data_IF_872379418171
#
_entry.id   IF_872379418171
#
_cell.length_a   1.000
_cell.length_b   1.000
_cell.length_c   1.000
_cell.angle_alpha   90.00
_cell.angle_beta   90.00
_cell.angle_gamma   90.00
#
_symmetry.space_group_name_H-M   'P 1'
#
loop_
_entity.id
_entity.type
_entity.pdbx_description
1 polymer ?
#
# COMPACT_ATOMS: atom_id res chain seq x y z
N UNK A 1 53.96 20.99 -22.62
CA UNK A 1 53.56 19.69 -21.81
C UNK A 1 52.78 20.32 -21.09
N UNK A 2 51.63 19.61 -21.07
CA UNK A 2 50.69 20.04 -19.97
C UNK A 2 51.21 18.92 -18.42
N UNK A 3 51.48 19.68 -16.82
CA UNK A 3 52.02 18.92 -16.24
C UNK A 3 50.82 18.37 -15.36
N UNK A 4 51.23 16.66 -15.61
CA UNK A 4 50.34 16.17 -14.34
C UNK A 4 49.90 16.93 -13.16
N UNK A 5 48.40 16.89 -12.94
CA UNK A 5 48.43 17.77 -11.55
C UNK A 5 47.89 16.70 -10.48
N UNK A 6 49.56 16.63 -10.17
CA UNK A 6 49.73 16.01 -8.56
C UNK A 6 49.03 16.42 -7.46
N UNK A 7 48.79 15.35 -6.21
CA UNK A 7 48.03 16.02 -5.32
C UNK A 7 48.78 16.47 -4.72
N UNK A 8 48.29 17.95 -4.25
CA UNK A 8 49.75 18.86 -3.56
C UNK A 8 50.00 18.60 -2.02
N UNK A 9 48.80 17.53 -0.94
CA UNK A 9 49.48 17.17 0.25
C UNK A 9 48.20 17.89 0.95
N UNK A 10 47.22 18.67 0.69
CA UNK A 10 46.62 19.34 1.62
C UNK A 10 44.86 19.61 0.49
N UNK A 11 44.06 19.57 1.34
CA UNK A 11 42.69 20.14 0.54
C UNK A 11 42.29 21.13 1.34
N UNK A 12 41.34 22.42 0.48
CA UNK A 12 41.37 23.11 0.84
C UNK A 12 39.87 23.66 0.14
N UNK A 13 38.52 23.15 0.44
CA UNK A 13 37.64 23.33 0.02
C UNK A 13 36.52 24.34 -0.33
N UNK A 14 36.17 24.90 -1.15
CA UNK A 14 35.37 25.74 -1.29
C UNK A 14 33.88 25.32 -2.57
N UNK A 15 32.80 25.95 -1.93
CA UNK A 15 31.61 25.67 -2.21
C UNK A 15 31.59 26.19 -4.24
N UNK A 16 31.06 25.11 -4.89
CA UNK A 16 31.12 25.29 -5.73
C UNK A 16 31.98 24.06 -6.54
N UNK A 17 33.04 23.46 -5.65
CA UNK A 17 34.07 22.76 -6.17
C UNK A 17 33.20 21.36 -6.17
N UNK A 18 31.91 20.98 -5.79
CA UNK A 18 31.21 19.47 -5.67
C UNK A 18 30.45 19.26 -6.39
N UNK A 19 30.28 18.38 -7.49
CA UNK A 19 29.38 18.35 -9.03
C UNK A 19 27.86 18.46 -8.88
N UNK A 20 27.36 18.36 -7.52
CA UNK A 20 26.11 18.62 -6.94
C UNK A 20 26.07 19.52 -6.32
N UNK A 21 27.00 19.76 -5.47
CA UNK A 21 26.70 20.93 -4.61
C UNK A 21 25.85 20.60 -3.07
N UNK A 22 24.89 19.43 -3.27
CA UNK A 22 24.03 18.82 -1.91
C UNK A 22 24.51 19.28 -0.72
N UNK A 23 25.61 19.81 -0.29
CA UNK A 23 25.94 19.60 0.99
C UNK A 23 27.21 20.88 1.32
N UNK A 24 27.24 21.84 0.06
CA UNK A 24 28.13 23.32 0.60
C UNK A 24 27.72 23.61 1.10
N UNK A 25 26.07 24.17 1.62
CA UNK A 25 26.16 24.73 2.70
C UNK A 25 25.96 24.22 4.35
N UNK A 26 26.51 22.90 4.32
CA UNK A 26 26.77 22.67 5.76
C UNK A 26 28.12 22.75 6.18
N UNK A 27 27.78 23.33 7.39
CA UNK A 27 29.35 23.55 8.13
C UNK A 27 29.60 22.72 8.33
N UNK A 28 29.77 21.02 9.15
CA UNK A 28 30.21 19.86 8.79
C UNK A 28 30.90 19.60 8.10
N UNK A 29 30.17 19.52 6.28
CA UNK A 29 30.81 19.60 5.43
C UNK A 29 31.70 20.27 4.79
N UNK A 30 31.47 21.92 4.68
CA UNK A 30 32.19 22.50 4.22
C UNK A 30 32.48 23.88 4.63
N UNK A 31 32.64 23.42 6.42
CA UNK A 31 33.63 24.54 7.24
C UNK A 31 34.96 24.80 6.79
N UNK A 32 35.36 26.11 7.34
CA UNK A 32 36.40 26.76 6.94
C UNK A 32 37.88 25.74 7.90
N UNK A 33 37.64 25.12 8.50
CA UNK A 33 38.88 25.22 9.57
C UNK A 33 38.76 23.84 9.67
N UNK A 34 37.69 22.77 9.30
CA UNK A 34 37.80 21.27 10.26
C UNK A 34 36.69 20.83 9.62
N UNK A 35 36.34 20.80 8.06
CA UNK A 35 35.66 20.09 7.40
C UNK A 35 35.64 18.68 7.16
N UNK A 36 34.22 18.03 7.38
CA UNK A 36 34.76 16.68 6.50
C UNK A 36 35.41 16.08 5.75
N UNK A 37 35.24 17.36 4.86
CA UNK A 37 35.18 16.52 3.10
C UNK A 37 36.96 16.96 2.99
N UNK A 38 37.76 17.93 3.81
CA UNK A 38 39.41 17.79 3.59
C UNK A 38 39.64 16.82 4.48
N UNK A 39 39.48 16.71 5.18
CA UNK A 39 39.69 15.29 6.07
C UNK A 39 39.67 14.10 5.07
N UNK A 40 38.19 13.55 4.68
CA UNK A 40 38.75 12.66 4.01
C UNK A 40 39.28 12.86 2.57
N UNK A 41 39.47 13.71 1.92
CA UNK A 41 40.39 13.63 0.77
C UNK A 41 41.81 13.53 1.01
N UNK A 42 42.44 13.98 2.31
CA UNK A 42 43.54 13.62 2.98
C UNK A 42 43.59 11.85 3.61
N UNK A 43 42.72 11.79 4.15
CA UNK A 43 42.70 9.89 4.33
C UNK A 43 42.75 9.48 2.87
N UNK A 44 42.03 9.75 1.68
CA UNK A 44 41.59 8.78 1.07
C UNK A 44 43.45 8.64 0.05
N UNK A 45 44.16 10.16 0.01
CA UNK A 45 45.32 10.10 -0.69
C UNK A 45 46.41 9.47 0.32
N UNK A 46 46.52 9.56 1.43
CA UNK A 46 47.13 8.61 2.32
C UNK A 46 47.59 7.38 2.46
N UNK A 47 46.04 6.85 2.11
CA UNK A 47 45.33 5.73 1.91
C UNK A 47 46.18 5.11 0.46
N UNK A 48 45.87 6.06 -0.41
CA UNK A 48 46.39 5.45 -1.88
C UNK A 48 48.07 5.57 -1.91
N UNK A 49 48.74 6.16 -0.77
CA UNK A 49 50.04 6.06 -0.69
C UNK A 49 51.00 7.20 -0.96
N UNK A 50 50.39 8.34 -0.65
CA UNK A 50 50.90 9.73 -0.64
C UNK A 50 51.72 9.42 0.75
N UNK A 51 52.38 10.14 1.19
CA UNK A 51 53.64 10.90 -0.29
C UNK A 51 54.07 10.02 -0.66
N UNK A 52 54.32 8.67 -0.07
CA UNK A 52 55.80 7.59 -0.96
C UNK A 52 55.29 7.58 -2.43
N UNK A 53 54.08 7.61 -3.06
CA UNK A 53 53.46 7.41 -4.20
C UNK A 53 52.93 8.84 -4.59
N UNK A 54 53.28 8.95 -6.04
CA UNK A 54 52.64 10.33 -6.93
C UNK A 54 50.83 9.52 -6.81
N UNK A 55 49.88 10.65 -6.03
CA UNK A 55 48.30 10.24 -6.10
C UNK A 55 48.16 11.07 -7.42
N UNK A 56 47.30 10.85 -8.54
CA UNK A 56 46.57 11.70 -9.79
C UNK A 56 45.76 12.30 -9.52
N UNK A 57 44.89 11.67 -8.90
CA UNK A 57 43.56 12.08 -8.18
C UNK A 57 43.38 13.49 -7.57
N UNK A 58 42.85 14.34 -8.60
CA UNK A 58 42.80 16.03 -7.75
C UNK A 58 41.50 16.24 -6.62
N UNK A 59 41.61 16.96 -5.95
CA UNK A 59 40.72 17.44 -4.87
C UNK A 59 39.44 17.14 -5.21
N UNK A 60 38.85 17.68 -6.42
CA UNK A 60 37.43 17.64 -6.95
C UNK A 60 37.39 16.32 -7.25
N UNK A 61 37.79 15.10 -7.34
CA UNK A 61 37.40 13.79 -7.38
C UNK A 61 37.36 13.59 -6.32
N UNK A 62 37.87 13.53 -5.31
CA UNK A 62 37.96 12.92 -4.06
C UNK A 62 36.53 13.51 -3.63
N UNK A 63 36.54 15.20 -3.35
CA UNK A 63 34.85 15.63 -3.16
C UNK A 63 33.39 14.77 -3.91
N UNK A 64 34.02 14.73 -5.49
CA UNK A 64 32.48 14.33 -5.87
C UNK A 64 32.51 12.61 -5.22
N UNK A 65 33.29 11.80 -5.13
CA UNK A 65 33.29 10.51 -4.15
C UNK A 65 32.54 10.50 -2.91
N UNK A 66 33.17 11.72 -2.06
CA UNK A 66 32.59 11.51 -0.74
C UNK A 66 30.70 12.22 -0.62
N UNK A 67 30.90 13.19 -1.64
CA UNK A 67 29.18 13.45 -1.82
C UNK A 67 28.55 12.28 -2.20
N UNK A 68 28.88 11.57 -3.43
CA UNK A 68 28.20 10.80 -3.93
C UNK A 68 27.85 9.56 -2.67
N UNK A 69 29.08 8.99 -1.48
CA UNK A 69 29.11 8.32 -1.05
C UNK A 69 28.05 8.83 0.68
N UNK A 70 27.84 10.11 0.98
CA UNK A 70 27.23 10.45 1.71
C UNK A 70 25.49 10.17 0.79
N UNK A 71 25.67 10.62 -0.06
CA UNK A 71 24.10 10.54 -0.18
C UNK A 71 23.65 9.38 -0.77
N UNK A 72 24.75 8.38 -1.42
CA UNK A 72 24.04 7.21 -1.74
C UNK A 72 23.78 6.26 -0.27
N UNK A 73 24.75 6.31 1.25
CA UNK A 73 24.03 6.05 2.19
C UNK A 73 22.98 6.49 2.95
N UNK A 74 22.73 7.75 2.69
CA UNK A 74 21.56 8.40 2.89
C UNK A 74 19.93 7.44 2.25
N UNK A 75 20.20 7.38 0.92
CA UNK A 75 19.50 6.58 -0.15
C UNK A 75 19.01 5.17 0.53
N UNK A 76 20.34 4.77 0.75
CA UNK A 76 19.87 3.43 1.61
C UNK A 76 19.02 3.63 3.12
N UNK A 77 19.31 4.32 3.45
CA UNK A 77 18.88 4.40 4.97
C UNK A 77 17.16 4.77 4.94
N UNK A 78 16.73 5.65 3.68
CA UNK A 78 15.44 6.11 3.87
C UNK A 78 14.83 4.78 2.79
N UNK A 79 15.79 4.01 1.91
CA UNK A 79 14.99 3.13 1.57
C UNK A 79 14.57 1.97 2.39
N UNK A 80 15.15 1.51 3.29
CA UNK A 80 15.00 0.82 4.29
C UNK A 80 14.15 1.26 5.25
N UNK A 81 13.98 2.61 5.80
CA UNK A 81 12.94 3.41 6.70
C UNK A 81 11.50 3.43 5.66
N UNK A 82 11.41 3.74 4.73
CA UNK A 82 10.27 3.59 3.50
C UNK A 82 10.24 1.98 3.79
N UNK A 83 10.73 0.96 2.80
CA UNK A 83 10.06 -0.18 3.45
C UNK A 83 9.60 -1.17 4.45
N UNK A 84 10.03 -0.73 5.58
CA UNK A 84 9.56 -0.78 6.81
C UNK A 84 8.13 -0.12 7.63
N UNK A 85 8.14 0.65 6.86
CA UNK A 85 6.99 2.16 7.20
C UNK A 85 5.99 2.21 6.33
N UNK A 86 5.73 1.60 5.05
CA UNK A 86 5.18 1.80 4.00
C UNK A 86 3.82 1.15 4.44
N UNK A 87 3.35 0.35 5.00
CA UNK A 87 2.34 -0.21 4.86
C UNK A 87 1.76 0.23 6.49
N UNK A 88 2.11 1.02 7.45
CA UNK A 88 1.55 1.59 8.53
C UNK A 88 1.08 3.60 7.38
N UNK A 89 2.34 3.62 6.62
CA UNK A 89 1.97 5.00 5.81
C UNK A 89 0.99 5.39 5.32
N UNK A 90 0.35 4.27 4.40
CA UNK A 90 -0.26 4.22 3.61
C UNK A 90 -2.15 4.10 4.00
N UNK A 91 -2.66 5.00 2.87
CA UNK A 91 -4.11 5.37 3.82
C UNK A 91 -3.81 6.63 5.09
N UNK A 92 -2.81 7.14 5.81
CA UNK A 92 -2.60 8.35 6.15
C UNK A 92 -2.70 9.63 5.90
N UNK A 93 -3.30 10.85 6.76
CA UNK A 93 -3.49 12.07 6.12
C UNK A 93 -2.08 12.61 5.36
N UNK A 94 -2.28 13.25 3.95
CA UNK A 94 -0.64 13.60 3.22
C UNK A 94 -0.85 14.99 3.97
N UNK A 95 0.99 15.20 3.89
CA UNK A 95 1.15 16.00 4.80
C UNK A 95 1.68 15.81 6.08
N UNK A 96 1.85 14.77 6.37
CA UNK A 96 2.43 14.56 7.80
C UNK A 96 4.05 14.32 7.82
N UNK A 97 4.68 14.99 8.48
CA UNK A 97 6.33 14.98 8.53
C UNK A 97 6.21 13.85 9.39
N UNK A 98 6.94 12.99 9.15
CA UNK A 98 7.36 11.97 9.91
C UNK A 98 9.31 11.24 10.00
N UNK A 99 9.61 12.51 9.43
CA UNK A 99 10.94 12.43 9.24
C UNK A 99 11.79 12.55 11.09
N UNK A 100 12.62 11.53 11.60
CA UNK A 100 13.42 10.80 12.85
C UNK A 100 12.00 10.62 13.90
N UNK A 101 10.62 10.34 13.59
CA UNK A 101 9.71 9.78 14.26
C UNK A 101 9.46 8.24 14.28
N UNK A 102 9.10 7.53 15.41
CA UNK A 102 9.04 6.22 15.04
C UNK A 102 7.75 6.29 14.52
N UNK A 103 7.31 5.58 13.91
CA UNK A 103 6.11 5.22 12.88
C UNK A 103 5.18 4.59 14.32
N UNK A 104 4.32 4.41 14.82
CA UNK A 104 3.45 3.46 15.38
C UNK A 104 2.51 2.26 14.44
N UNK A 105 2.71 1.28 14.36
CA UNK A 105 2.42 0.41 13.38
C UNK A 105 0.58 0.58 13.43
N UNK A 106 -0.14 0.74 12.47
CA UNK A 106 -1.52 0.78 12.68
C UNK A 106 -2.12 -0.41 11.86
N UNK A 107 -3.13 -1.04 12.68
CA UNK A 107 -3.90 -1.97 11.72
C UNK A 107 -4.60 -1.63 10.26
N UNK A 108 -4.58 -0.25 10.44
CA UNK A 108 -5.72 0.20 9.39
C UNK A 108 -5.61 -0.31 7.70
N UNK A 109 -4.28 -0.82 7.23
CA UNK A 109 -4.24 -1.07 5.95
C UNK A 109 -4.27 -3.00 6.06
N UNK A 110 -4.60 -3.29 6.99
CA UNK A 110 -4.53 -5.12 7.24
C UNK A 110 -5.95 -5.07 7.18
N UNK A 111 -6.78 -4.13 8.13
CA UNK A 111 -8.50 -4.42 7.97
C UNK A 111 -8.76 -3.58 6.75
N UNK A 112 -8.16 -2.34 6.19
CA UNK A 112 -8.58 -2.44 4.80
C UNK A 112 -8.82 -3.45 3.98
N UNK A 113 -7.99 -4.38 3.88
CA UNK A 113 -7.25 -5.68 2.53
C UNK A 113 -8.14 -6.60 3.36
N UNK A 114 -8.84 -6.88 4.57
CA UNK A 114 -9.44 -7.48 5.66
C UNK A 114 -10.51 -7.71 5.15
N UNK A 115 -11.20 -6.57 4.78
CA UNK A 115 -12.65 -6.05 4.69
C UNK A 115 -13.35 -6.68 3.12
N UNK A 116 -12.42 -6.57 2.47
CA UNK A 116 -12.78 -7.11 0.44
C UNK A 116 -12.61 -8.76 1.21
N UNK A 117 -12.05 -9.14 1.97
CA UNK A 117 -12.20 -10.63 2.11
C UNK A 117 -13.25 -11.03 2.65
N UNK A 118 -13.54 -9.73 4.00
CA UNK A 118 -14.72 -10.03 4.88
C UNK A 118 -16.16 -10.19 4.09
N UNK A 119 -16.00 -8.82 2.56
CA UNK A 119 -16.89 -9.20 2.53
C UNK A 119 -17.88 -10.45 1.09
N UNK A 120 -16.95 -11.33 0.74
CA UNK A 120 -16.72 -12.78 0.18
C UNK A 120 -17.05 -13.61 1.33
N UNK A 121 -17.03 -13.40 2.39
CA UNK A 121 -16.91 -14.14 3.60
C UNK A 121 -18.67 -14.05 4.28
N UNK A 122 -18.92 -12.92 3.90
CA UNK A 122 -20.08 -12.46 3.99
C UNK A 122 -20.19 -12.15 5.84
N UNK A 123 -18.97 -12.13 6.33
CA UNK A 123 -18.67 -11.92 7.51
C UNK A 123 -18.68 -10.00 8.41
N UNK A 124 -19.54 -9.19 7.33
CA UNK A 124 -19.15 -7.87 7.38
C UNK A 124 -17.98 -7.49 6.31
N UNK A 125 -18.29 -6.18 6.08
CA UNK A 125 -17.02 -5.42 4.54
C UNK A 125 -17.39 -4.10 4.53
N UNK A 126 -16.92 -3.84 3.20
CA UNK A 126 -17.16 -2.78 2.65
C UNK A 126 -18.71 -2.43 1.64
N UNK A 127 -18.93 -3.80 1.49
CA UNK A 127 -20.42 -3.99 0.77
C UNK A 127 -21.78 -4.30 1.48
N UNK A 128 -22.58 -3.61 1.89
CA UNK A 128 -23.79 -3.96 2.18
C UNK A 128 -24.84 -4.89 1.77
N UNK A 129 -25.08 -5.81 2.66
CA UNK A 129 -26.10 -7.39 1.97
C UNK A 129 -27.63 -6.54 2.38
N UNK A 130 -28.18 -7.06 1.19
CA UNK A 130 -29.64 -6.15 1.03
C UNK A 130 -30.77 -7.89 1.36
N UNK A 131 -31.83 -8.12 1.72
CA UNK A 131 -32.60 -8.82 1.35
C UNK A 131 -34.10 -8.40 0.97
N UNK A 132 -34.60 -9.35 0.29
CA UNK A 132 -36.19 -8.66 -0.51
C UNK A 132 -36.80 -9.35 -1.13
N UNK A 133 -37.64 -9.40 -1.32
CA UNK A 133 -38.95 -10.47 -1.46
C UNK A 133 -39.82 -9.74 -3.24
N UNK A 134 -39.72 -10.89 -4.26
CA UNK A 134 -40.43 -10.51 -5.15
C UNK A 134 -41.53 -11.42 -5.18
N UNK A 135 -43.05 -11.06 -5.28
CA UNK A 135 -44.33 -11.81 -5.72
C UNK A 135 -44.50 -12.00 -7.42
N UNK A 136 -43.86 -13.21 -7.71
CA UNK A 136 -44.31 -13.85 -9.06
C UNK A 136 -45.76 -13.66 -9.52
N UNK A 137 -46.36 -12.85 -10.39
CA UNK A 137 -47.58 -12.59 -11.18
C UNK A 137 -47.88 -13.77 -12.29
N UNK A 138 -48.62 -13.78 -12.57
CA UNK A 138 -49.26 -14.78 -13.44
C UNK A 138 -49.21 -13.65 -14.59
N UNK A 139 -48.81 -14.54 -15.74
CA UNK A 139 -48.87 -13.86 -17.36
C UNK A 139 -46.94 -13.22 -17.41
N UNK A 140 -46.52 -13.38 -16.62
CA UNK A 140 -44.83 -12.32 -16.68
C UNK A 140 -43.87 -13.78 -16.36
N UNK A 141 -42.65 -13.65 -17.42
CA UNK A 141 -41.80 -14.49 -17.31
C UNK A 141 -40.53 -13.71 -17.15
N UNK A 142 -40.48 -11.86 -17.62
CA UNK A 142 -38.95 -11.74 -17.07
C UNK A 142 -39.07 -10.69 -16.08
N UNK A 143 -38.72 -9.99 -15.14
CA UNK A 143 -38.42 -9.22 -14.23
C UNK A 143 -37.39 -8.59 -13.98
N UNK A 144 -36.73 -7.05 -14.02
CA UNK A 144 -36.06 -6.26 -14.10
C UNK A 144 -35.67 -6.28 -12.25
N UNK A 145 -34.28 -6.86 -12.23
CA UNK A 145 -33.73 -6.88 -10.85
C UNK A 145 -33.49 -5.62 -10.40
N UNK A 146 -32.48 -4.71 -11.01
CA UNK A 146 -32.46 -3.53 -11.12
C UNK A 146 -33.36 -2.29 -11.14
N UNK A 147 -34.14 -2.56 -11.92
CA UNK A 147 -35.79 -1.56 -11.46
C UNK A 147 -36.40 -1.88 -10.24
N UNK A 148 -36.38 -2.86 -9.81
CA UNK A 148 -37.34 -3.61 -8.86
C UNK A 148 -36.80 -3.09 -7.11
N UNK A 149 -35.33 -3.22 -7.46
CA UNK A 149 -34.31 -3.38 -6.00
C UNK A 149 -33.43 -1.79 -6.20
N UNK A 150 -33.00 -1.53 -6.94
CA UNK A 150 -32.64 0.13 -6.93
C UNK A 150 -33.48 1.06 -6.97
N UNK A 151 -34.26 1.45 -5.93
CA UNK A 151 -34.68 3.06 -5.91
C UNK A 151 -33.60 3.72 -6.30
N UNK A 152 -34.41 5.01 -7.13
CA UNK A 152 -33.47 5.77 -8.05
C UNK A 152 -32.58 6.62 -7.30
N UNK A 153 -32.37 7.06 -6.00
CA UNK A 153 -31.50 7.32 -5.44
C UNK A 153 -30.32 6.35 -5.20
N UNK A 154 -30.25 5.16 -5.04
CA UNK A 154 -29.06 3.86 -5.29
C UNK A 154 -28.94 3.78 -6.56
N UNK A 155 -27.69 4.83 -6.83
CA UNK A 155 -26.79 4.06 -8.22
C UNK A 155 -25.89 2.95 -8.34
N UNK A 156 -25.91 2.29 -7.66
CA UNK A 156 -24.96 1.31 -7.27
C UNK A 156 -25.26 0.13 -7.81
N UNK A 157 -24.19 -0.31 -8.80
CA UNK A 157 -24.78 -2.04 -9.80
C UNK A 157 -25.02 -3.33 -8.58
N UNK A 158 -25.54 -3.92 -8.48
CA UNK A 158 -26.43 -5.21 -7.65
C UNK A 158 -25.50 -6.65 -8.52
N UNK A 159 -24.96 -7.11 -7.01
CA UNK A 159 -24.61 -8.61 -7.56
C UNK A 159 -25.56 -9.34 -6.47
N UNK A 160 -26.42 -10.23 -7.09
CA UNK A 160 -27.41 -11.42 -6.97
C UNK A 160 -26.52 -12.42 -6.19
N UNK A 161 -26.33 -12.49 -5.18
CA UNK A 161 -25.54 -13.87 -4.12
C UNK A 161 -26.24 -15.09 -4.27
N UNK A 162 -27.52 -14.83 -4.07
CA UNK A 162 -28.03 -16.09 -3.80
C UNK A 162 -29.60 -15.53 -4.19
N UNK A 163 -30.48 -16.87 -4.68
CA UNK A 163 -32.62 -16.76 -4.88
C UNK A 163 -32.92 -18.23 -4.05
N UNK A 164 -33.54 -17.51 -3.36
CA UNK A 164 -34.45 -18.83 -2.14
C UNK A 164 -35.91 -18.55 -3.66
N UNK A 165 -36.34 -19.90 -3.95
CA UNK A 165 -37.60 -20.30 -4.69
C UNK A 165 -38.32 -21.05 -3.39
N UNK A 166 -39.20 -20.63 -2.78
CA UNK A 166 -40.19 -21.21 -1.95
C UNK A 166 -41.92 -21.41 -2.76
N UNK A 167 -41.84 -22.31 -3.29
CA UNK A 167 -43.17 -22.86 -3.86
C UNK A 167 -44.42 -23.27 -2.35
N UNK A 168 -45.39 -22.67 -2.32
CA UNK A 168 -46.60 -23.02 -1.37
C UNK A 168 -46.67 -24.44 -1.69
N UNK A 169 -46.09 -25.49 -0.96
CA UNK A 169 -46.22 -27.04 -0.78
C UNK A 169 -47.32 -27.27 -1.50
N UNK A 170 -47.51 -28.27 -2.17
CA UNK A 170 -48.58 -29.13 -3.01
C UNK A 170 -49.77 -29.65 -2.43
N UNK A 171 -49.35 -29.48 -1.00
CA UNK A 171 -50.32 -30.30 0.24
C UNK A 171 -51.54 -29.35 0.12
N UNK A 172 -50.85 -27.98 0.32
CA UNK A 172 -52.56 -26.99 0.61
C UNK A 172 -53.28 -27.17 -0.67
N UNK A 173 -53.14 -28.31 -1.71
CA UNK A 173 -53.63 -27.79 -3.32
C UNK A 173 -54.28 -29.45 -3.15
N UNK A 174 -54.38 -30.07 -2.47
CA UNK A 174 -55.00 -31.59 -2.41
C UNK A 174 -55.72 -31.65 -1.19
N UNK A 175 -55.68 -31.07 -0.08
CA UNK A 175 -56.32 -30.69 1.26
C UNK A 175 -57.04 -29.88 1.43
N UNK A 176 -58.40 -29.88 0.60
CA UNK A 176 -59.74 -29.08 1.29
C UNK A 176 -59.94 -29.60 2.48
N UNK A 177 -59.33 -28.53 3.55
CA UNK A 177 -60.26 -28.66 5.01
C UNK A 177 -61.44 -28.93 5.34
N UNK A 178 -62.13 -29.20 4.15
CA UNK A 178 -63.82 -29.77 4.37
C UNK A 178 -64.13 -30.88 3.30
N UNK A 179 -62.99 -31.75 3.19
CA UNK A 179 -63.20 -33.02 2.37
C UNK A 179 -62.43 -33.62 2.69
N UNK A 180 -62.41 -34.30 4.36
CA UNK A 180 -62.23 -35.15 4.91
C UNK A 180 -63.05 -35.96 6.55
N UNK A 181 -64.17 -36.50 5.76
CA UNK A 181 -64.97 -37.30 6.67
C UNK A 181 -64.32 -38.84 6.05
N UNK A 182 -63.40 -39.40 6.41
CA UNK A 182 -62.60 -40.65 5.58
C UNK A 182 -61.47 -40.80 6.65
N UNK A 183 -61.36 -41.81 7.70
CA UNK A 183 -60.22 -42.16 8.48
C UNK A 183 -59.22 -42.97 7.49
N UNK A 184 -58.64 -42.32 6.15
CA UNK A 184 -57.81 -44.01 5.48
C UNK A 184 -56.77 -42.60 4.96
N UNK A 185 -56.76 -41.60 5.08
CA UNK A 185 -55.57 -40.66 4.35
C UNK A 185 -54.17 -40.35 5.58
N UNK A 186 -54.45 -40.39 6.21
CA UNK A 186 -53.50 -40.14 7.26
C UNK A 186 -52.32 -41.02 6.90
N UNK A 187 -52.25 -41.77 6.60
CA UNK A 187 -50.77 -42.66 6.15
C UNK A 187 -50.40 -42.64 4.89
N UNK A 188 -50.40 -41.04 3.62
CA UNK A 188 -49.83 -40.68 2.93
C UNK A 188 -49.09 -39.55 3.18
N UNK A 189 -49.48 -39.01 4.42
CA UNK A 189 -48.25 -37.72 5.22
C UNK A 189 -46.76 -37.96 5.58
N UNK A 190 -46.66 -39.55 5.74
CA UNK A 190 -45.22 -39.74 6.03
C UNK A 190 -44.62 -40.23 4.84
N UNK A 191 -44.88 -40.14 3.68
CA UNK A 191 -43.99 -41.11 2.81
C UNK A 191 -43.48 -39.51 1.80
N UNK A 192 -43.08 -38.48 1.92
CA UNK A 192 -42.49 -37.29 1.84
C UNK A 192 -42.01 -36.33 2.73
N UNK A 193 -40.86 -37.28 3.34
CA UNK A 193 -39.58 -36.79 4.15
C UNK A 193 -38.68 -36.35 3.03
#
# INVERSE_FOLDING_TARGET
MAQEVIWPGSSSFASGQTPYGFYDSDIEFAGQSNNSVDKFSDWAARRLGYPIMAVELQSGSFYACYEEAITEYSAQVNQFNIKDNLLHLTGQATGSNVTHKRVTPTLGRSVALSKQYGTEAGVGGDVPYHTGSLSIQSGSQVYDIDKLFTDVSASEAIEVKRIFYDAKPAMQRFFDPYATTGYGTINMVEGFG
#
